data_IF_793862642226
#
_entry.id   IF_793862642226
#
_cell.length_a   1.000
_cell.length_b   1.000
_cell.length_c   1.000
_cell.angle_alpha   90.00
_cell.angle_beta   90.00
_cell.angle_gamma   90.00
#
_symmetry.space_group_name_H-M   'P 1'
#
loop_
_entity.id
_entity.type
_entity.pdbx_description
1 polymer ?
#
# COMPACT_ATOMS: atom_id res chain seq x y z
N UNK A 1 26.58 -13.86 7.08
CA UNK A 1 27.05 -12.52 7.69
C UNK A 1 26.31 -12.36 9.13
N UNK A 2 26.32 -12.35 10.49
CA UNK A 2 25.58 -12.10 11.24
C UNK A 2 24.77 -10.39 10.79
N UNK A 3 23.72 -11.03 10.65
CA UNK A 3 22.69 -9.18 10.63
C UNK A 3 23.15 -8.71 11.67
N UNK A 4 23.73 -6.91 11.84
CA UNK A 4 23.63 -6.79 12.68
C UNK A 4 22.41 -5.83 13.08
N UNK A 5 21.76 -6.19 13.97
CA UNK A 5 20.39 -5.14 14.30
C UNK A 5 20.67 -4.11 14.33
N UNK A 6 20.65 -3.15 13.54
CA UNK A 6 21.08 -1.43 14.50
C UNK A 6 19.81 -0.96 15.03
N UNK A 7 19.57 -1.02 16.25
CA UNK A 7 18.57 -0.68 17.29
C UNK A 7 18.28 1.11 16.65
N UNK A 8 18.69 1.76 16.04
CA UNK A 8 18.14 3.53 15.61
C UNK A 8 16.36 3.39 16.68
N UNK A 9 17.06 4.61 17.46
CA UNK A 9 15.47 4.66 18.17
C UNK A 9 15.04 5.87 17.41
N UNK A 10 13.65 5.46 17.02
CA UNK A 10 12.46 6.25 16.16
C UNK A 10 12.74 7.84 16.35
N UNK A 11 12.61 8.25 17.56
CA UNK A 11 12.68 9.86 18.02
C UNK A 11 13.69 10.62 16.79
N UNK A 12 15.10 10.53 16.48
CA UNK A 12 15.60 10.89 15.82
C UNK A 12 15.16 10.72 14.38
N UNK A 13 14.67 9.62 13.77
CA UNK A 13 13.93 9.47 12.59
C UNK A 13 12.53 10.52 12.02
N UNK A 14 11.43 10.28 13.66
CA UNK A 14 10.73 11.31 13.11
C UNK A 14 11.09 12.81 13.26
N UNK A 15 11.63 13.12 14.02
CA UNK A 15 12.27 14.76 13.95
C UNK A 15 12.95 14.90 12.15
N UNK A 16 13.72 14.18 12.21
CA UNK A 16 14.22 14.04 10.68
C UNK A 16 13.29 14.30 9.87
N UNK A 17 12.34 13.67 9.60
CA UNK A 17 11.00 13.60 8.74
C UNK A 17 10.32 14.61 8.80
N UNK A 18 9.62 15.45 10.31
CA UNK A 18 9.36 16.35 10.21
C UNK A 18 9.97 17.48 9.51
N UNK A 19 11.39 17.72 10.35
CA UNK A 19 12.21 18.97 9.28
C UNK A 19 11.73 18.75 8.03
N UNK A 20 11.22 18.00 6.84
CA UNK A 20 11.63 17.81 5.56
C UNK A 20 10.02 18.70 5.40
N UNK A 21 10.26 19.31 4.01
CA UNK A 21 9.39 19.68 3.17
C UNK A 21 7.82 18.78 2.60
N UNK A 22 7.18 19.21 2.49
CA UNK A 22 6.02 18.34 1.95
C UNK A 22 6.19 17.40 0.94
N UNK A 23 6.70 18.20 -0.48
CA UNK A 23 6.99 17.54 -1.48
C UNK A 23 8.13 16.47 -1.08
N UNK A 24 9.17 16.55 0.05
CA UNK A 24 10.15 15.59 0.26
C UNK A 24 9.45 14.40 0.95
N UNK A 25 8.41 14.89 1.82
CA UNK A 25 7.66 13.86 2.49
C UNK A 25 6.83 12.76 1.43
N UNK A 26 6.09 13.22 0.58
CA UNK A 26 5.54 13.02 -0.80
C UNK A 26 6.10 12.26 -1.38
N UNK A 27 7.19 12.41 -1.53
CA UNK A 27 8.47 11.46 -2.70
C UNK A 27 9.14 9.86 -1.51
N UNK A 28 9.16 10.43 0.19
CA UNK A 28 9.48 9.52 0.78
C UNK A 28 8.02 8.53 0.77
N UNK A 29 7.05 9.00 0.98
CA UNK A 29 6.26 8.39 1.46
C UNK A 29 5.92 7.50 0.05
N UNK A 30 5.72 7.78 -1.20
CA UNK A 30 5.58 7.14 -2.13
C UNK A 30 6.82 6.13 -2.57
N UNK A 31 7.93 6.14 -2.21
CA UNK A 31 9.21 5.54 -2.62
C UNK A 31 8.96 4.34 -1.69
N UNK A 32 8.63 4.28 -0.02
CA UNK A 32 8.85 3.40 0.81
C UNK A 32 7.23 2.72 0.80
N UNK A 33 5.91 3.72 0.81
CA UNK A 33 4.80 2.97 0.54
C UNK A 33 4.46 2.47 -0.60
N UNK A 34 4.48 2.99 -1.67
CA UNK A 34 3.88 2.68 -3.07
C UNK A 34 4.87 1.42 -3.61
N UNK A 35 6.33 1.49 -3.35
CA UNK A 35 7.08 0.60 -3.95
C UNK A 35 7.34 -0.73 -3.45
N UNK A 36 6.46 -1.01 -2.09
CA UNK A 36 6.71 -1.73 -1.25
C UNK A 36 5.09 -2.56 -1.49
N UNK A 37 4.06 -1.61 -1.85
CA UNK A 37 2.76 -2.21 -2.22
C UNK A 37 2.92 -3.42 -3.85
N UNK A 38 4.04 -3.12 -4.42
CA UNK A 38 3.97 -3.59 -5.24
C UNK A 38 4.64 -5.44 -5.23
N UNK A 39 3.51 -5.44 -4.54
CA UNK A 39 3.61 -6.77 -3.65
C UNK A 39 2.49 -7.74 -4.79
N UNK A 40 3.30 -8.19 -5.75
CA UNK A 40 2.61 -9.05 -6.92
C UNK A 40 1.40 -9.73 -6.00
N UNK A 41 0.29 -9.90 -6.77
CA UNK A 41 -1.47 -9.72 -6.23
C UNK A 41 -1.15 -11.05 -5.69
N UNK A 42 -1.15 -11.98 -4.86
CA UNK A 42 -1.62 -13.26 -4.56
C UNK A 42 -2.16 -13.73 -5.07
N UNK A 43 -2.30 -15.46 -5.01
CA UNK A 43 -3.07 -16.32 -5.69
C UNK A 43 -4.25 -16.30 -5.41
N UNK A 44 -4.73 -15.62 -4.12
CA UNK A 44 -6.12 -15.49 -3.59
C UNK A 44 -6.54 -14.52 -3.86
N UNK A 45 -5.96 -12.82 -4.06
CA UNK A 45 -6.39 -11.77 -4.61
C UNK A 45 -6.82 -11.66 -5.79
N UNK A 46 -5.64 -12.04 -6.81
CA UNK A 46 -5.80 -12.99 -7.93
C UNK A 46 -7.13 -13.25 -8.91
N UNK A 47 -7.67 -14.52 -8.05
CA UNK A 47 -8.48 -15.10 -7.69
C UNK A 47 -10.18 -14.56 -7.52
N UNK A 48 -9.84 -13.19 -6.36
CA UNK A 48 -10.83 -12.84 -5.96
C UNK A 48 -11.31 -11.51 -6.93
N UNK A 49 -10.55 -11.07 -7.57
CA UNK A 49 -10.45 -9.98 -8.42
C UNK A 49 -11.53 -10.90 -9.51
N UNK A 50 -10.60 -12.09 -10.41
CA UNK A 50 -11.46 -12.63 -11.75
C UNK A 50 -12.77 -12.90 -11.19
N UNK A 51 -12.78 -13.45 -10.07
CA UNK A 51 -14.62 -14.17 -9.41
C UNK A 51 -15.47 -12.28 -9.62
N UNK A 52 -14.71 -11.19 -8.77
CA UNK A 52 -15.36 -10.08 -9.32
C UNK A 52 -15.86 -9.69 -10.45
N UNK A 53 -14.83 -9.88 -11.36
CA UNK A 53 -15.06 -9.30 -13.16
C UNK A 53 -16.33 -10.39 -13.34
N UNK A 54 -16.55 -11.41 -13.24
CA UNK A 54 -17.22 -12.60 -13.42
C UNK A 54 -18.71 -11.99 -13.39
N UNK A 55 -18.45 -11.94 -11.69
CA UNK A 55 -20.05 -11.20 -11.24
C UNK A 55 -20.40 -9.89 -11.80
N UNK A 56 -19.56 -8.63 -11.93
CA UNK A 56 -20.24 -8.02 -12.61
C UNK A 56 -20.25 -7.91 -14.11
N UNK A 57 -19.92 -8.86 -14.69
CA UNK A 57 -20.27 -8.67 -16.34
C UNK A 57 -21.73 -9.93 -16.47
N UNK A 58 -21.84 -10.66 -15.66
CA UNK A 58 -23.00 -11.05 -15.04
C UNK A 58 -24.38 -10.58 -14.44
N UNK A 59 -23.92 -9.21 -14.24
CA UNK A 59 -24.69 -8.26 -13.12
C UNK A 59 -25.42 -9.05 -12.02
N UNK A 60 -24.83 -9.91 -11.66
CA UNK A 60 -24.89 -10.40 -10.37
C UNK A 60 -24.36 -9.72 -9.10
N UNK A 61 -23.72 -8.59 -9.21
CA UNK A 61 -23.24 -7.38 -8.68
C UNK A 61 -24.15 -6.92 -7.69
N UNK A 62 -23.78 -6.74 -6.40
CA UNK A 62 -25.00 -5.85 -5.25
C UNK A 62 -24.41 -4.26 -5.58
N UNK A 63 -25.28 -3.77 -6.01
CA UNK A 63 -24.89 -1.92 -6.61
C UNK A 63 -24.48 -1.54 -5.06
N UNK A 64 -23.30 -0.79 -5.12
CA UNK A 64 -22.79 -0.37 -3.54
C UNK A 64 -24.01 1.00 -3.51
N UNK A 65 -24.50 1.10 -2.08
CA UNK A 65 -25.77 1.92 -1.88
C UNK A 65 -25.28 3.52 -1.76
N UNK A 66 -24.08 3.97 -2.17
CA UNK A 66 -23.74 5.21 -2.15
C UNK A 66 -23.34 5.69 -3.47
N UNK A 67 -23.57 5.38 -4.62
CA UNK A 67 -23.34 5.69 -5.97
C UNK A 67 -25.22 6.01 -5.75
N UNK A 68 -24.99 7.28 -5.84
CA UNK A 68 -26.34 8.49 -6.35
C UNK A 68 -25.37 9.05 -8.22
#
# INVERSE_FOLDING_TARGET
MPLKTVNIPIEPIINLLKSLDNDFKDEIFNRVFIENIEDAMTAVEKKAVSKAEIEFKTGKTKKWPFVK
#
